data_IF_208724790320
#
_entry.id   IF_208724790320
#
_cell.length_a   1.000
_cell.length_b   1.000
_cell.length_c   1.000
_cell.angle_alpha   90.00
_cell.angle_beta   90.00
_cell.angle_gamma   90.00
#
_symmetry.space_group_name_H-M   'P 1'
#
loop_
_entity.id
_entity.type
_entity.pdbx_description
1 polymer ?
#
# COMPACT_ATOMS: atom_id res chain seq x y z
N UNK A 1 -27.07 -15.46 6.91
CA UNK A 1 -26.11 -14.33 7.41
C UNK A 1 -26.46 -13.41 6.27
N UNK A 2 -26.95 -12.03 6.26
CA UNK A 2 -27.71 -11.50 4.98
C UNK A 2 -26.24 -10.60 4.51
N UNK A 3 -26.49 -10.08 3.13
CA UNK A 3 -25.76 -9.45 2.64
C UNK A 3 -25.08 -7.98 2.74
N UNK A 4 -25.86 -7.33 3.93
CA UNK A 4 -25.59 -6.27 4.22
C UNK A 4 -24.47 -6.70 5.74
N UNK A 5 -24.28 -7.27 5.88
CA UNK A 5 -23.11 -7.57 7.14
C UNK A 5 -22.08 -8.09 6.22
N UNK A 6 -22.21 -8.79 5.03
CA UNK A 6 -20.87 -8.93 4.44
C UNK A 6 -20.32 -7.49 3.75
N UNK A 7 -21.15 -6.28 3.24
CA UNK A 7 -20.87 -5.14 2.89
C UNK A 7 -20.71 -4.07 4.21
N UNK A 8 -20.82 -4.36 4.95
CA UNK A 8 -20.57 -3.39 6.62
C UNK A 8 -18.98 -4.02 7.03
N UNK A 9 -19.03 -5.78 6.78
CA UNK A 9 -17.46 -5.74 6.96
C UNK A 9 -16.52 -5.47 6.03
N UNK A 10 -17.01 -5.81 4.50
CA UNK A 10 -15.74 -5.27 3.36
C UNK A 10 -15.51 -3.79 3.52
N UNK A 11 -16.41 -2.64 3.72
CA UNK A 11 -16.07 -1.18 4.30
C UNK A 11 -15.12 -0.72 5.89
N UNK A 12 -15.53 -2.07 6.62
CA UNK A 12 -14.34 -1.57 7.44
C UNK A 12 -12.91 -2.26 7.72
N UNK A 13 -12.80 -3.45 6.38
CA UNK A 13 -11.46 -2.81 6.23
C UNK A 13 -10.53 -2.83 5.10
N UNK A 14 -11.28 -2.22 4.27
CA UNK A 14 -10.84 -1.33 3.46
C UNK A 14 -10.16 0.35 3.47
N UNK A 15 -10.44 0.58 4.59
CA UNK A 15 -10.04 1.57 5.98
C UNK A 15 -8.62 1.20 6.46
N UNK A 16 -8.57 -0.38 6.92
CA UNK A 16 -7.48 -0.70 7.63
C UNK A 16 -5.98 -0.45 7.22
N UNK A 17 -6.14 -1.03 5.75
CA UNK A 17 -4.76 -0.99 4.88
C UNK A 17 -4.07 0.47 4.55
N UNK A 18 -5.13 1.32 4.46
CA UNK A 18 -4.70 2.40 4.27
C UNK A 18 -4.29 3.76 5.64
N UNK A 19 -4.38 3.21 6.72
CA UNK A 19 -4.30 3.54 7.95
C UNK A 19 -2.87 3.56 8.66
N UNK A 20 -2.80 1.85 8.00
CA UNK A 20 -1.71 1.69 8.11
C UNK A 20 0.14 1.54 7.47
N UNK A 21 0.17 2.61 6.36
CA UNK A 21 0.58 3.12 5.47
C UNK A 21 1.71 3.98 6.11
N UNK A 22 1.27 4.90 6.91
CA UNK A 22 2.27 6.03 7.83
C UNK A 22 3.21 4.74 8.50
N UNK A 23 2.38 3.69 9.14
CA UNK A 23 3.98 2.61 9.73
C UNK A 23 4.35 1.75 9.18
N UNK A 24 3.70 1.36 8.10
CA UNK A 24 4.66 0.95 6.95
C UNK A 24 6.03 1.96 6.40
N UNK A 25 5.88 2.69 6.42
CA UNK A 25 6.97 4.00 5.62
C UNK A 25 8.04 3.89 7.23
N UNK A 26 7.49 3.87 8.38
CA UNK A 26 8.64 4.26 9.69
C UNK A 26 9.53 2.55 9.86
N UNK A 27 8.48 1.40 9.79
CA UNK A 27 8.67 0.02 9.95
C UNK A 27 9.70 -0.76 8.70
N UNK A 28 9.77 0.12 7.60
CA UNK A 28 9.93 -0.67 6.22
C UNK A 28 11.59 -1.28 6.25
N UNK A 29 12.23 -1.19 7.09
CA UNK A 29 13.47 -1.98 7.10
C UNK A 29 13.69 -3.46 6.93
N UNK A 30 12.95 -3.71 7.89
CA UNK A 30 12.33 -5.37 7.92
C UNK A 30 11.22 -5.61 8.24
N UNK A 31 10.74 -6.84 7.89
CA UNK A 31 9.50 -7.14 8.25
C UNK A 31 9.39 -7.70 9.94
N UNK A 32 10.26 -7.73 10.36
CA UNK A 32 10.06 -8.27 12.07
C UNK A 32 9.95 -6.63 12.89
N UNK A 33 9.99 -5.44 11.75
CA UNK A 33 10.65 -4.37 12.60
C UNK A 33 8.56 -3.59 12.11
N UNK A 34 8.66 -3.79 10.94
CA UNK A 34 7.27 -3.61 10.77
C UNK A 34 6.48 -4.18 11.75
N UNK A 35 6.43 -5.54 12.09
CA UNK A 35 5.53 -6.52 12.61
C UNK A 35 5.18 -5.77 13.98
N UNK A 36 6.74 -5.40 14.79
CA UNK A 36 6.78 -4.45 15.69
C UNK A 36 5.27 -3.72 16.02
N UNK A 37 6.28 -2.67 15.04
CA UNK A 37 5.02 -1.14 14.52
C UNK A 37 3.49 -1.34 14.42
N UNK A 38 3.07 -2.41 13.72
CA UNK A 38 1.43 -3.14 13.25
C UNK A 38 0.86 -3.38 14.94
N UNK A 39 2.01 -4.27 15.62
CA UNK A 39 1.68 -4.96 17.10
C UNK A 39 0.85 -3.40 18.21
N UNK A 40 2.13 -2.40 18.12
CA UNK A 40 2.44 -1.51 18.86
C UNK A 40 1.15 -0.16 18.32
N UNK A 41 0.40 0.14 17.51
CA UNK A 41 -0.22 0.25 16.88
C UNK A 41 -1.76 -0.08 17.28
N UNK A 42 -2.31 -1.26 17.42
CA UNK A 42 -3.56 -1.59 17.61
C UNK A 42 -3.93 -2.29 19.01
N UNK A 43 -4.89 -2.10 19.68
CA UNK A 43 -5.18 -2.74 20.65
C UNK A 43 -5.90 -4.65 20.71
N UNK A 44 -5.75 -4.60 19.24
CA UNK A 44 -6.52 -5.45 19.05
C UNK A 44 -5.16 -6.80 18.13
N UNK A 45 -5.13 -8.08 18.20
CA UNK A 45 -4.29 -9.05 17.37
C UNK A 45 -4.61 -8.48 16.16
N UNK A 46 -3.64 -8.16 15.44
CA UNK A 46 -3.64 -8.05 13.91
C UNK A 46 -3.96 -9.36 13.34
N UNK A 47 -5.31 -9.41 13.03
CA UNK A 47 -5.25 -10.48 11.68
C UNK A 47 -5.20 -9.39 10.15
N UNK A 48 -3.88 -9.62 10.03
CA UNK A 48 -3.33 -8.89 8.84
C UNK A 48 -3.54 -10.23 7.49
N UNK A 49 -3.91 -9.99 6.64
CA UNK A 49 -4.21 -11.18 5.53
C UNK A 49 -2.97 -10.81 4.78
N UNK A 50 -2.21 -11.92 4.32
CA UNK A 50 -1.42 -12.65 3.56
C UNK A 50 -0.75 -11.47 2.32
N UNK A 51 -2.38 -10.94 1.74
CA UNK A 51 -2.26 -10.06 0.41
C UNK A 51 -1.90 -8.73 1.23
N UNK A 52 -2.38 -8.29 2.06
CA UNK A 52 -1.97 -7.13 2.73
C UNK A 52 -0.24 -7.05 3.37
N UNK A 53 0.56 -8.24 3.29
CA UNK A 53 1.89 -7.89 3.64
C UNK A 53 2.27 -8.35 2.24
N UNK A 54 2.11 -9.15 1.44
CA UNK A 54 2.82 -8.94 0.51
C UNK A 54 2.70 -7.29 -0.41
N UNK A 55 1.56 -6.33 -0.27
CA UNK A 55 1.50 -4.79 -0.42
C UNK A 55 2.87 -4.57 0.49
N UNK A 56 2.70 -4.36 1.51
CA UNK A 56 3.25 -3.63 2.84
C UNK A 56 4.94 -3.85 2.03
N UNK A 57 5.45 -5.37 1.98
CA UNK A 57 6.55 -5.93 1.55
C UNK A 57 6.85 -5.13 0.22
N UNK A 58 6.21 -4.73 -0.85
CA UNK A 58 6.13 -4.13 -2.07
C UNK A 58 6.58 -2.65 -1.60
N UNK A 59 5.50 -1.90 -0.94
CA UNK A 59 6.01 -0.69 -0.46
C UNK A 59 7.36 -0.53 0.26
N UNK A 60 7.91 -1.48 1.37
CA UNK A 60 9.13 -1.29 1.81
C UNK A 60 10.31 -1.58 0.59
N UNK A 61 9.64 -2.58 -0.09
CA UNK A 61 10.96 -2.79 -0.95
C UNK A 61 10.91 -1.37 -2.06
N UNK A 62 10.08 -0.77 -2.34
CA UNK A 62 9.99 0.22 -3.27
C UNK A 62 10.48 1.78 -2.27
N UNK A 63 10.66 1.70 -1.50
CA UNK A 63 10.86 2.65 -0.48
C UNK A 63 12.90 2.32 -0.10
N UNK A 64 13.26 1.51 -0.22
CA UNK A 64 14.23 0.64 -0.58
C UNK A 64 15.14 0.77 -1.93
N UNK A 65 14.35 1.79 -3.20
CA UNK A 65 14.64 1.73 -4.38
C UNK A 65 14.35 0.71 -5.02
N UNK A 66 13.81 -0.26 -4.67
CA UNK A 66 13.80 -1.76 -5.85
C UNK A 66 12.28 -1.43 -6.37
N UNK A 67 11.89 -1.08 -7.40
CA UNK A 67 10.58 -1.05 -7.64
C UNK A 67 9.87 -1.91 -8.73
N UNK A 68 10.68 -2.66 -9.31
CA UNK A 68 10.33 -3.97 -9.28
C UNK A 68 10.46 -5.37 -8.57
N UNK A 69 10.32 -5.53 -7.59
CA UNK A 69 10.87 -6.91 -6.79
C UNK A 69 10.13 -7.98 -7.00
N UNK A 70 11.48 -8.95 -7.17
CA UNK A 70 11.70 -10.57 -7.58
C UNK A 70 10.99 -10.82 -6.37
N UNK A 71 10.79 -11.84 -6.75
CA UNK A 71 10.14 -13.13 -5.23
C UNK A 71 11.77 -13.26 -4.53
N UNK A 72 12.88 -13.65 -5.22
CA UNK A 72 14.23 -13.26 -4.15
C UNK A 72 14.18 -12.14 -3.20
N UNK A 73 13.50 -10.84 -3.72
CA UNK A 73 13.21 -9.75 -2.68
C UNK A 73 12.25 -9.73 -2.09
N UNK A 74 11.55 -10.14 -2.12
CA UNK A 74 9.94 -10.76 -1.27
C UNK A 74 10.47 -11.40 0.04
N UNK A 75 11.13 -12.49 -0.38
CA UNK A 75 11.79 -13.37 0.38
C UNK A 75 12.70 -13.34 1.41
N UNK A 76 13.55 -12.26 0.83
CA UNK A 76 14.67 -11.81 1.99
C UNK A 76 14.23 -10.72 2.67
N UNK A 77 13.31 -9.71 2.32
CA UNK A 77 12.48 -8.84 3.13
C UNK A 77 11.47 -9.77 4.58
N UNK A 78 11.20 -10.98 3.84
CA UNK A 78 10.28 -11.59 4.97
C UNK A 78 10.48 -12.19 6.11
N UNK A 79 12.21 -12.77 5.71
CA UNK A 79 12.52 -13.77 6.26
C UNK A 79 11.61 -15.49 6.83
N UNK A 80 10.25 -15.57 6.31
CA UNK A 80 9.79 -16.16 6.30
C UNK A 80 8.45 -16.28 5.01
N UNK A 81 8.26 -17.26 4.78
CA UNK A 81 7.87 -17.54 3.37
C UNK A 81 6.35 -17.65 3.34
N UNK A 82 6.14 -17.75 4.51
CA UNK A 82 3.86 -18.17 4.90
C UNK A 82 3.41 -16.75 5.25
N UNK A 83 4.37 -15.45 5.17
CA UNK A 83 3.48 -14.68 5.70
C UNK A 83 2.93 -13.47 4.28
N UNK A 84 3.32 -13.93 3.02
CA UNK A 84 3.16 -13.34 2.05
C UNK A 84 2.04 -13.99 1.20
N UNK A 85 1.09 -13.32 0.76
CA UNK A 85 0.18 -14.07 -0.25
C UNK A 85 1.20 -14.55 -1.89
N UNK A 86 2.01 -15.94 -2.05
CA UNK A 86 2.35 -15.89 -3.56
C UNK A 86 1.53 -15.82 -4.51
N UNK A 87 0.28 -16.24 -4.37
CA UNK A 87 -0.52 -16.75 -5.82
C UNK A 87 -0.51 -14.85 -6.07
N UNK A 88 -0.60 -14.12 -5.87
CA UNK A 88 -0.41 -12.78 -5.86
C UNK A 88 0.86 -12.27 -6.66
N UNK A 89 1.31 -12.48 -5.94
CA UNK A 89 3.22 -12.09 -5.83
C UNK A 89 3.58 -12.67 -7.28
N UNK A 90 3.15 -14.25 -7.51
CA UNK A 90 3.43 -15.02 -8.88
C UNK A 90 2.72 -14.64 -10.17
N UNK A 91 1.12 -14.11 -9.78
CA UNK A 91 0.39 -14.31 -11.14
C UNK A 91 0.99 -12.24 -11.48
N UNK A 92 1.28 -11.43 -10.93
CA UNK A 92 1.68 -10.18 -10.95
C UNK A 92 2.91 -10.49 -11.78
N UNK A 93 3.85 -11.06 -11.15
CA UNK A 93 5.20 -11.72 -11.77
C UNK A 93 5.12 -12.24 -13.29
N UNK A 94 4.03 -13.06 -13.25
CA UNK A 94 3.59 -13.76 -15.00
C UNK A 94 3.23 -12.38 -16.09
N UNK A 95 2.18 -11.83 -15.38
CA UNK A 95 1.49 -10.62 -16.12
C UNK A 95 2.45 -9.64 -16.43
N UNK A 96 3.86 -9.19 -15.68
CA UNK A 96 4.76 -8.31 -15.84
C UNK A 96 5.80 -8.53 -16.94
N UNK A 97 6.22 -10.40 -16.68
CA UNK A 97 6.70 -11.31 -17.66
C UNK A 97 6.51 -11.33 -18.92
N UNK A 98 4.85 -11.63 -18.97
CA UNK A 98 4.78 -11.42 -20.56
C UNK A 98 4.17 -10.78 -21.11
N UNK A 99 4.23 -9.47 -20.52
CA UNK A 99 3.62 -7.84 -20.85
C UNK A 99 2.21 -8.12 -21.21
N UNK A 100 1.06 -8.87 -20.64
CA UNK A 100 0.04 -9.09 -20.51
C UNK A 100 -0.54 -8.10 -20.82
N UNK A 101 -1.89 -7.75 -21.85
CA UNK A 101 -2.65 -6.99 -22.11
C UNK A 101 -3.46 -6.84 -21.10
N UNK A 102 -4.44 -5.49 -20.93
CA UNK A 102 -5.13 -5.21 -20.15
C UNK A 102 -6.68 -5.89 -20.18
N UNK A 103 -6.80 -6.92 -21.27
CA UNK A 103 -7.87 -7.74 -21.44
C UNK A 103 -7.40 -8.75 -20.81
N UNK A 104 -6.68 -9.76 -21.19
CA UNK A 104 -5.90 -10.81 -20.80
C UNK A 104 -5.63 -10.63 -19.02
N UNK A 105 -4.96 -9.29 -18.53
CA UNK A 105 -5.15 -9.14 -17.15
C UNK A 105 -6.38 -9.03 -16.40
N UNK A 106 -7.24 -8.26 -16.99
CA UNK A 106 -8.64 -8.64 -16.63
C UNK A 106 -9.36 -10.21 -16.05
N UNK A 107 -8.84 -10.69 -17.24
CA UNK A 107 -9.64 -12.09 -17.37
C UNK A 107 -9.41 -12.94 -16.68
N UNK A 108 -7.64 -12.80 -16.51
CA UNK A 108 -6.69 -13.70 -15.56
C UNK A 108 -7.34 -13.13 -14.14
N UNK A 109 -7.58 -12.42 -13.42
CA UNK A 109 -7.63 -11.50 -12.31
C UNK A 109 -8.87 -12.99 -11.43
N UNK A 110 -9.73 -13.23 -12.13
CA UNK A 110 -11.05 -14.03 -11.37
C UNK A 110 -10.77 -15.41 -11.32
N UNK A 111 -9.49 -15.94 -11.67
CA UNK A 111 -9.19 -17.30 -12.26
C UNK A 111 -8.95 -17.39 -10.52
N UNK A 112 -7.68 -16.53 -9.90
CA UNK A 112 -7.84 -16.53 -8.85
C UNK A 112 -8.97 -16.40 -8.04
N UNK A 113 -8.66 -17.30 -6.83
CA UNK A 113 -9.80 -17.50 -5.76
C UNK A 113 -9.85 -16.02 -4.17
N UNK A 114 -9.64 -15.01 -5.17
CA UNK A 114 -9.11 -13.95 -4.43
C UNK A 114 -10.54 -13.10 -4.17
N UNK A 115 -10.46 -12.28 -3.02
CA UNK A 115 -11.42 -11.57 -2.29
C UNK A 115 -11.36 -10.22 -3.34
N UNK A 116 -12.39 -9.42 -3.12
CA UNK A 116 -12.09 -8.11 -3.84
C UNK A 116 -11.32 -7.01 -3.68
N UNK A 117 -10.70 -7.10 -1.93
CA UNK A 117 -9.48 -6.57 -1.08
C UNK A 117 -8.28 -6.84 -2.07
N UNK A 118 -7.97 -8.63 -2.24
CA UNK A 118 -6.92 -8.93 -2.67
C UNK A 118 -6.61 -9.00 -3.85
N UNK A 119 -7.90 -9.02 -4.85
CA UNK A 119 -8.08 -8.45 -6.24
C UNK A 119 -7.57 -6.90 -6.54
N UNK A 120 -7.74 -6.41 -5.34
CA UNK A 120 -7.50 -4.17 -5.38
C UNK A 120 -5.90 -4.45 -5.15
N UNK A 121 -5.28 -5.07 -4.52
CA UNK A 121 -3.73 -5.51 -4.26
C UNK A 121 -3.00 -5.79 -5.12
N UNK A 122 -3.42 -6.73 -5.71
CA UNK A 122 -3.24 -7.28 -6.88
C UNK A 122 -2.80 -6.56 -8.18
N UNK A 123 -4.10 -5.69 -8.61
CA UNK A 123 -3.99 -4.70 -9.76
C UNK A 123 -3.02 -3.58 -9.34
N UNK A 124 -3.34 -3.23 -8.14
CA UNK A 124 -1.77 -2.05 -7.48
C UNK A 124 -0.68 -2.64 -7.86
N UNK A 125 -0.31 -3.95 -7.48
CA UNK A 125 1.02 -4.06 -7.85
C UNK A 125 1.51 -4.47 -8.83
N UNK A 126 0.71 -5.13 -9.45
CA UNK A 126 0.54 -5.48 -11.35
C UNK A 126 0.65 -3.79 -12.07
N UNK A 127 -0.27 -2.92 -11.74
CA UNK A 127 0.08 -1.68 -12.36
C UNK A 127 1.46 -0.81 -11.89
N UNK A 128 1.51 -0.87 -10.85
CA UNK A 128 3.02 -0.28 -10.64
C UNK A 128 4.46 -0.72 -11.13
N UNK A 129 4.41 -1.88 -11.47
CA UNK A 129 5.45 -2.52 -12.14
C UNK A 129 5.35 -2.31 -13.68
N UNK A 130 4.45 -2.94 -14.09
CA UNK A 130 4.21 -3.00 -15.25
C UNK A 130 3.81 -1.83 -16.40
N UNK A 131 3.73 -0.53 -15.72
CA UNK A 131 4.13 0.92 -16.35
C UNK A 131 5.10 1.75 -15.54
N UNK A 132 6.38 1.66 -15.51
CA UNK A 132 7.70 2.51 -15.32
C UNK A 132 7.43 3.93 -15.86
N UNK A 133 7.46 4.82 -15.12
CA UNK A 133 7.57 6.14 -15.58
C UNK A 133 6.32 6.85 -15.54
N UNK A 134 5.29 6.22 -15.72
CA UNK A 134 4.16 6.90 -16.68
C UNK A 134 2.91 6.68 -15.82
N UNK A 135 2.48 7.51 -14.49
CA UNK A 135 2.14 7.36 -13.80
C UNK A 135 0.46 7.93 -14.14
N UNK A 136 0.22 8.50 -14.95
CA UNK A 136 -1.07 9.04 -15.58
C UNK A 136 -1.52 7.21 -16.07
N UNK A 137 -0.97 6.78 -17.26
CA UNK A 137 -0.81 5.37 -17.89
C UNK A 137 -1.03 4.41 -16.74
N UNK A 138 -0.51 4.36 -15.94
CA UNK A 138 -0.33 3.59 -14.90
C UNK A 138 -1.82 3.79 -14.16
N UNK A 139 -2.65 4.69 -13.75
CA UNK A 139 -3.49 4.75 -13.23
C UNK A 139 -5.10 4.57 -14.39
N UNK A 140 -4.70 5.04 -15.37
CA UNK A 140 -5.95 5.16 -16.44
C UNK A 140 -5.89 3.33 -17.04
N UNK A 141 -5.09 2.77 -16.99
CA UNK A 141 -5.21 1.29 -17.50
C UNK A 141 -5.68 0.39 -15.95
N UNK A 142 -5.23 0.47 -15.14
CA UNK A 142 -5.63 -0.37 -13.76
C UNK A 142 -6.53 0.26 -13.53
N UNK A 143 -7.17 1.47 -13.11
CA UNK A 143 -8.95 2.15 -13.02
C UNK A 143 -9.85 1.40 -13.91
N UNK A 144 -9.64 0.96 -15.46
CA UNK A 144 -10.41 0.27 -16.10
C UNK A 144 -10.68 -0.90 -15.85
N UNK A 145 -10.05 -1.45 -15.19
CA UNK A 145 -9.69 -2.96 -14.95
C UNK A 145 -10.36 -3.66 -13.75
N UNK A 146 -10.22 -2.30 -12.97
CA UNK A 146 -10.48 -2.70 -11.28
C UNK A 146 -11.82 -3.10 -11.02
N UNK A 147 -12.62 -4.05 -10.32
CA UNK A 147 -13.52 -3.89 -10.16
C UNK A 147 -13.44 -3.15 -8.88
N UNK A 148 -13.01 -2.73 -7.98
CA UNK A 148 -12.81 -1.55 -6.79
C UNK A 148 -12.28 -0.65 -6.81
N UNK A 149 -12.37 0.43 -7.74
CA UNK A 149 -11.32 1.27 -8.56
C UNK A 149 -10.90 2.68 -7.13
N UNK A 150 -12.05 2.68 -6.41
CA UNK A 150 -12.10 3.86 -5.14
C UNK A 150 -11.10 2.87 -4.04
N UNK A 151 -10.80 1.57 -3.80
CA UNK A 151 -9.84 1.01 -2.89
C UNK A 151 -8.42 1.19 -3.95
N UNK A 152 -8.24 0.39 -5.08
CA UNK A 152 -7.50 -0.03 -6.33
C UNK A 152 -6.15 1.39 -5.99
N UNK A 153 -7.52 2.57 -6.57
CA UNK A 153 -6.23 3.88 -6.43
C UNK A 153 -5.41 4.03 -5.66
N UNK A 154 -5.66 4.51 -4.60
CA UNK A 154 -4.95 5.20 -2.95
C UNK A 154 -3.75 3.69 -2.89
N UNK A 155 -4.10 2.74 -2.86
CA UNK A 155 -2.66 1.36 -3.31
C UNK A 155 -1.74 1.97 -4.02
N UNK A 156 -2.50 1.77 -5.25
CA UNK A 156 -1.46 2.52 -6.58
C UNK A 156 -1.04 3.47 -6.36
N UNK A 157 -1.43 4.53 -5.62
CA UNK A 157 -1.20 6.15 -5.55
C UNK A 157 0.00 5.60 -5.03
N UNK A 158 0.24 5.06 -3.47
CA UNK A 158 1.25 4.78 -2.59
C UNK A 158 2.13 4.53 -3.38
N UNK A 159 2.47 3.41 -4.11
CA UNK A 159 3.20 2.73 -4.42
C UNK A 159 4.05 3.53 -6.01
N UNK A 160 3.11 3.95 -6.63
CA UNK A 160 3.51 4.68 -7.49
C UNK A 160 4.62 6.38 -6.33
N UNK A 161 3.90 6.78 -5.75
CA UNK A 161 4.17 7.87 -5.25
C UNK A 161 5.37 7.84 -4.33
N UNK A 162 5.74 6.52 -3.57
CA UNK A 162 7.19 6.26 -3.18
C UNK A 162 8.35 5.87 -4.27
N UNK A 163 7.91 5.45 -5.56
CA UNK A 163 8.76 5.36 -6.62
C UNK A 163 9.19 6.62 -7.92
N UNK A 164 7.82 7.60 -7.86
CA UNK A 164 8.28 8.42 -8.19
C UNK A 164 8.45 9.73 -7.61
N UNK A 165 8.32 9.78 -6.31
CA UNK A 165 8.09 10.99 -5.33
C UNK A 165 7.06 12.13 -6.13
N UNK A 166 7.38 13.45 -5.36
CA UNK A 166 6.49 14.42 -5.84
C UNK A 166 6.42 14.74 -7.20
N UNK A 167 7.50 14.70 -7.76
CA UNK A 167 7.83 14.99 -9.07
C UNK A 167 6.97 13.95 -10.15
N UNK A 168 6.42 12.94 -9.62
CA UNK A 168 5.69 12.04 -10.85
C UNK A 168 4.53 12.55 -10.84
N UNK A 169 4.06 13.22 -9.84
CA UNK A 169 2.47 13.47 -10.08
C UNK A 169 2.41 14.70 -11.33
N UNK A 170 1.26 14.32 -12.00
CA UNK A 170 1.37 15.44 -12.73
C UNK A 170 0.84 16.54 -13.06
N UNK A 171 1.67 17.81 -13.34
CA UNK A 171 1.17 19.30 -13.18
C UNK A 171 -0.31 19.39 -13.18
N UNK A 172 -0.82 18.99 -13.65
CA UNK A 172 -2.99 18.99 -13.89
C UNK A 172 -3.13 18.56 -12.58
N UNK A 173 -2.55 17.70 -11.81
CA UNK A 173 -3.17 16.84 -10.94
C UNK A 173 -2.97 17.83 -9.27
N UNK A 174 -1.89 18.23 -9.80
CA UNK A 174 -0.58 19.13 -8.29
C UNK A 174 -1.70 20.58 -8.27
N UNK A 175 -2.14 20.85 -9.40
CA UNK A 175 -2.64 22.48 -9.28
C UNK A 175 -4.22 22.07 -9.09
N UNK A 176 -4.64 21.32 -8.91
CA UNK A 176 -6.33 21.02 -9.01
C UNK A 176 -6.07 20.31 -7.70
N UNK A 177 -5.43 19.87 -6.64
CA UNK A 177 -5.51 19.43 -5.89
C UNK A 177 -4.61 20.61 -4.55
N UNK A 178 -4.19 21.65 -5.15
CA UNK A 178 -3.28 22.72 -4.59
C UNK A 178 -3.87 22.53 -2.56
N UNK A 179 -4.73 23.03 -2.44
CA UNK A 179 -4.79 23.20 -1.14
C UNK A 179 -4.36 21.58 -0.39
N UNK A 180 -5.13 20.76 -0.74
CA UNK A 180 -5.40 19.34 0.03
C UNK A 180 -3.81 18.75 -0.03
N UNK A 181 -2.74 19.32 -1.25
CA UNK A 181 -1.53 18.69 -1.59
C UNK A 181 -0.82 19.43 -0.37
N UNK A 182 -1.12 20.48 -0.48
CA UNK A 182 -0.02 21.22 0.93
C UNK A 182 -0.26 21.40 2.08
N UNK A 183 -1.59 20.29 2.59
CA UNK A 183 -1.60 19.70 4.12
C UNK A 183 -0.87 18.35 3.50
N UNK A 184 -1.07 17.47 2.80
CA UNK A 184 -0.05 15.93 2.53
C UNK A 184 1.05 16.41 2.69
N UNK A 185 1.88 17.10 1.95
CA UNK A 185 3.05 17.74 1.83
C UNK A 185 3.61 18.33 3.61
N UNK A 186 2.97 18.94 3.92
CA UNK A 186 3.59 19.28 5.74
C UNK A 186 2.96 18.10 6.70
N UNK A 187 2.32 17.34 6.53
CA UNK A 187 2.41 15.83 6.87
C UNK A 187 3.40 15.14 6.59
N UNK A 188 3.69 15.05 5.76
CA UNK A 188 4.59 14.31 5.11
C UNK A 188 6.35 14.83 5.42
N UNK A 189 6.31 16.02 5.32
CA UNK A 189 7.48 16.84 5.55
C UNK A 189 7.85 16.68 7.29
N UNK A 190 6.87 16.40 8.03
CA UNK A 190 6.75 16.24 9.37
C UNK A 190 7.12 14.71 9.33
N UNK A 191 6.52 13.65 9.25
CA UNK A 191 6.97 12.30 9.42
C UNK A 191 8.28 12.18 9.09
N UNK A 192 8.61 12.56 8.01
CA UNK A 192 10.60 12.47 7.59
C UNK A 192 11.05 12.98 8.88
N UNK A 193 10.61 14.48 9.30
CA UNK A 193 11.64 14.66 10.44
C UNK A 193 11.33 13.94 11.69
N UNK A 194 10.89 13.33 12.16
CA UNK A 194 10.17 12.61 12.89
C UNK A 194 11.03 11.27 13.05
N UNK A 195 10.91 10.66 11.62
CA UNK A 195 11.57 9.39 11.50
C UNK A 195 13.23 9.96 10.84
N UNK A 196 13.72 10.71 11.07
CA UNK A 196 15.20 11.39 10.83
C UNK A 196 15.56 12.05 12.42
N UNK A 197 14.95 11.52 13.47
CA UNK A 197 15.24 12.03 14.73
C UNK A 197 14.66 13.41 14.78
N UNK A 198 14.67 14.12 14.01
CA UNK A 198 14.33 15.43 14.32
C UNK A 198 13.17 15.49 15.47
N UNK A 199 13.44 16.25 16.45
CA UNK A 199 12.25 16.46 17.36
C UNK A 199 11.54 17.95 16.89
N UNK A 200 10.09 17.66 17.21
CA UNK A 200 9.24 18.84 16.41
C UNK A 200 8.36 19.32 17.92
N UNK A 201 9.29 20.57 17.65
CA UNK A 201 9.13 21.63 18.78
C UNK A 201 7.68 21.35 19.62
N UNK A 202 6.57 21.38 18.64
CA UNK A 202 5.12 21.35 18.55
C UNK A 202 4.46 20.28 19.15
N UNK A 203 5.08 19.10 19.87
CA UNK A 203 4.78 17.74 19.97
C UNK A 203 4.55 17.99 21.82
N UNK A 204 4.40 19.11 22.32
CA UNK A 204 3.84 19.41 23.72
C UNK A 204 2.95 18.04 23.54
N UNK A 205 3.73 16.56 24.30
CA UNK A 205 2.54 15.59 24.72
C UNK A 205 2.09 16.03 25.47
N UNK A 206 0.61 16.29 25.78
CA UNK A 206 -0.14 16.52 26.72
C UNK A 206 -0.15 15.14 27.84
N UNK A 207 0.57 15.47 28.92
CA UNK A 207 0.82 14.12 29.96
C UNK A 207 -0.59 13.65 29.88
N UNK A 208 -0.90 12.14 29.16
CA UNK A 208 -1.75 11.34 29.69
C UNK A 208 -2.39 11.72 30.87
N UNK A 209 -3.76 12.11 31.06
CA UNK A 209 -4.34 12.06 32.39
C UNK A 209 -4.39 10.63 32.89
N UNK A 210 -3.44 10.06 33.56
CA UNK A 210 -3.80 9.16 34.85
C UNK A 210 -5.19 8.41 35.24
N UNK A 211 -6.20 8.75 34.48
CA UNK A 211 -7.32 8.44 35.63
C UNK A 211 -7.38 7.02 36.61
N UNK A 212 -6.64 7.45 37.83
CA UNK A 212 -6.51 6.38 38.73
C UNK A 212 -7.41 7.55 39.62
N UNK A 213 -8.91 6.92 39.76
CA UNK A 213 -9.77 6.35 40.78
C UNK A 213 -10.55 5.53 40.02
#
# INVERSE_FOLDING_TARGET
MTIANQLASSAKNDNGIMRRIPDVMVGHVSCRELMTCLEASTDQPVAVISAEWSFYAALSLSIAGISKPTAQDYASWTQTKDVLNHEILDWVGQCVKHRKSLAATRDSLPLLSLNPVEQSIALALYGSQSTPGNWMLAFSRILQVSPQPKLTAPLLGCLLGVQFGQQGIPSSLRVHYQADGKICLVKARRLVKLWSGGQDETLVVSPRRSYLN
#
